data_IF_116526872209
#
_entry.id   IF_116526872209
#
_cell.length_a   1.000
_cell.length_b   1.000
_cell.length_c   1.000
_cell.angle_alpha   90.00
_cell.angle_beta   90.00
_cell.angle_gamma   90.00
#
_symmetry.space_group_name_H-M   'P 1'
#
loop_
_entity.id
_entity.type
_entity.pdbx_description
1 polymer ?
#
# COMPACT_ATOMS: atom_id res chain seq x y z
N UNK A 1 -26.19 8.82 -2.90
CA UNK A 1 -25.10 8.55 -3.97
C UNK A 1 -25.14 7.32 -4.91
N UNK A 2 -24.91 7.51 -5.59
CA UNK A 2 -24.83 6.81 -7.51
C UNK A 2 -23.83 6.30 -7.32
N UNK A 3 -24.00 4.89 -8.21
CA UNK A 3 -22.77 3.74 -7.91
C UNK A 3 -21.39 4.65 -8.69
N UNK A 4 -21.10 5.41 -9.53
CA UNK A 4 -20.58 6.15 -10.12
C UNK A 4 -19.55 7.23 -9.10
N UNK A 5 -20.13 7.58 -8.11
CA UNK A 5 -20.04 8.82 -6.78
C UNK A 5 -19.21 7.45 -6.01
N UNK A 6 -19.66 6.26 -5.46
CA UNK A 6 -19.23 5.59 -4.75
C UNK A 6 -17.77 5.20 -5.54
N UNK A 7 -17.53 4.90 -6.63
CA UNK A 7 -16.57 4.47 -7.52
C UNK A 7 -15.35 5.24 -7.33
N UNK A 8 -16.21 6.46 -7.47
CA UNK A 8 -15.11 7.97 -7.30
C UNK A 8 -14.73 7.48 -6.20
N UNK A 9 -15.07 7.45 -4.73
CA UNK A 9 -14.79 8.04 -3.51
C UNK A 9 -13.97 6.79 -3.49
N UNK A 10 -14.32 5.46 -3.81
CA UNK A 10 -13.44 4.09 -3.27
C UNK A 10 -12.19 4.52 -4.20
N UNK A 11 -11.77 4.82 -5.66
CA UNK A 11 -10.67 5.66 -6.53
C UNK A 11 -10.17 6.16 -5.74
N UNK A 12 -10.51 7.30 -4.98
CA UNK A 12 -9.84 8.61 -3.89
C UNK A 12 -9.25 8.09 -2.81
N UNK A 13 -9.82 7.12 -2.19
CA UNK A 13 -9.21 6.32 -0.84
C UNK A 13 -7.99 5.49 -1.47
N UNK A 14 -8.73 4.84 -2.59
CA UNK A 14 -7.04 3.63 -2.99
C UNK A 14 -6.04 4.63 -3.62
N UNK A 15 -6.02 5.84 -4.12
CA UNK A 15 -4.95 6.81 -4.22
C UNK A 15 -4.44 6.39 -5.78
N UNK A 16 -5.97 6.06 -6.18
CA UNK A 16 -6.23 5.44 -8.26
C UNK A 16 -6.29 6.95 -9.40
N UNK A 17 -6.78 8.04 -8.53
CA UNK A 17 -7.76 9.14 -9.41
C UNK A 17 -5.93 9.94 -9.91
N UNK A 18 -5.34 10.22 -8.97
CA UNK A 18 -3.76 10.58 -8.98
C UNK A 18 -2.72 10.26 -8.44
N UNK A 19 -1.94 10.20 -9.09
CA UNK A 19 -0.75 9.82 -7.99
C UNK A 19 -0.10 11.06 -7.12
N UNK A 20 -0.40 10.98 -5.68
CA UNK A 20 -0.28 11.50 -4.24
C UNK A 20 1.27 12.17 -3.67
N UNK A 21 1.17 13.06 -3.15
CA UNK A 21 2.63 13.04 -2.83
C UNK A 21 2.96 12.52 -1.43
N UNK A 22 2.74 11.21 -1.73
CA UNK A 22 3.23 10.27 -0.12
C UNK A 22 3.84 9.76 -0.02
N UNK A 23 4.53 9.52 1.20
CA UNK A 23 5.93 8.92 1.42
C UNK A 23 5.31 7.40 1.35
N UNK A 24 6.48 6.67 1.40
CA UNK A 24 5.67 4.54 0.98
C UNK A 24 5.14 4.45 2.36
N UNK A 25 5.49 4.49 3.61
CA UNK A 25 4.87 3.91 4.50
C UNK A 25 3.20 4.40 4.79
N UNK A 26 3.48 5.85 4.81
CA UNK A 26 2.36 6.98 4.78
C UNK A 26 0.79 6.38 3.91
N UNK A 27 1.57 6.03 2.82
CA UNK A 27 0.51 5.75 1.61
C UNK A 27 0.43 4.12 1.93
N UNK A 28 1.43 3.02 2.63
CA UNK A 28 0.92 1.52 2.59
C UNK A 28 0.08 1.91 3.92
N UNK A 29 -0.21 2.32 5.31
CA UNK A 29 -1.06 2.79 5.98
C UNK A 29 -2.15 3.24 5.50
N UNK A 30 -2.25 4.29 4.87
CA UNK A 30 -3.22 4.43 3.88
C UNK A 30 -4.75 3.76 3.02
N UNK A 31 -3.48 2.54 2.88
CA UNK A 31 -4.23 1.31 1.64
C UNK A 31 -4.60 0.40 2.42
N UNK A 32 -4.11 0.25 3.74
CA UNK A 32 -4.06 -0.89 4.58
C UNK A 32 -2.70 -1.48 4.87
N UNK A 33 -2.91 -2.52 3.60
CA UNK A 33 -2.43 -3.62 3.09
C UNK A 33 -1.40 -3.81 1.43
N UNK A 34 -0.61 -3.98 1.03
CA UNK A 34 -0.34 -4.41 -0.16
C UNK A 34 -0.10 -6.03 -0.20
N UNK A 35 -0.83 -6.40 -1.27
CA UNK A 35 -0.60 -7.75 -2.16
C UNK A 35 1.05 -7.57 -2.41
N UNK A 36 1.61 -8.71 -1.67
CA UNK A 36 3.26 -8.96 -2.00
C UNK A 36 3.62 -10.22 -2.30
N UNK A 37 3.05 -11.33 -2.69
CA UNK A 37 3.01 -13.10 -2.87
C UNK A 37 4.37 -12.84 -3.81
N UNK A 38 3.93 -11.39 -4.93
CA UNK A 38 5.25 -11.09 -6.18
C UNK A 38 6.25 -10.62 -5.64
N UNK A 39 7.29 -10.52 -5.44
CA UNK A 39 8.57 -9.63 -4.72
C UNK A 39 8.18 -8.49 -5.50
N UNK A 40 7.65 -8.13 -6.53
CA UNK A 40 7.40 -6.32 -7.82
C UNK A 40 5.92 -5.89 -7.56
N UNK A 41 4.92 -6.78 -6.47
CA UNK A 41 3.77 -6.43 -6.70
C UNK A 41 3.86 -4.90 -5.72
N UNK A 42 4.53 -5.01 -4.61
CA UNK A 42 4.23 -3.67 -4.08
C UNK A 42 5.50 -2.50 -4.28
N UNK A 43 5.80 -2.97 -5.45
CA UNK A 43 6.56 -1.74 -6.22
C UNK A 43 6.03 -1.07 -7.13
N UNK A 44 5.41 -1.94 -7.55
CA UNK A 44 3.98 -1.37 -9.31
C UNK A 44 2.85 -0.80 -8.03
N UNK A 45 2.18 -1.83 -7.43
CA UNK A 45 1.34 -0.68 -6.64
C UNK A 45 1.66 0.86 -6.11
N UNK A 46 2.28 0.95 -5.56
CA UNK A 46 3.25 2.09 -5.77
C UNK A 46 3.91 3.27 -5.90
N UNK A 47 4.50 2.71 -7.55
CA UNK A 47 4.98 3.79 -8.88
C UNK A 47 3.42 4.10 -9.12
N UNK A 48 2.28 3.35 -9.46
CA UNK A 48 1.10 3.73 -9.70
C UNK A 48 -0.05 5.28 -9.19
N UNK A 49 0.62 5.19 -7.85
CA UNK A 49 0.02 5.73 -6.88
C UNK A 49 0.50 6.54 -6.26
N UNK A 50 1.99 7.00 -5.99
CA UNK A 50 2.98 7.53 -5.56
C UNK A 50 3.54 9.08 -6.31
N UNK A 51 3.31 10.00 -6.14
CA UNK A 51 4.04 11.04 -7.10
C UNK A 51 5.58 10.84 -6.61
N UNK A 52 7.02 10.87 -7.22
CA UNK A 52 7.97 10.75 -7.05
C UNK A 52 8.22 10.01 -6.41
N UNK A 53 7.77 8.30 -6.37
CA UNK A 53 7.90 7.18 -6.02
C UNK A 53 9.78 7.06 -6.19
N UNK A 54 10.39 6.38 -4.91
CA UNK A 54 11.70 5.48 -5.19
C UNK A 54 11.87 4.25 -4.62
N UNK A 55 11.79 3.08 -5.46
CA UNK A 55 12.04 1.76 -4.90
C UNK A 55 12.93 1.84 -4.12
N UNK A 56 13.73 2.41 -3.64
CA UNK A 56 14.85 2.14 -2.44
C UNK A 56 14.22 3.21 -1.31
N UNK A 57 13.07 4.01 -0.76
CA UNK A 57 12.32 4.06 0.35
C UNK A 57 11.70 2.63 0.32
N UNK A 58 10.79 2.01 -0.23
CA UNK A 58 10.47 0.67 0.00
C UNK A 58 11.33 0.09 0.08
N UNK A 59 12.44 -0.31 -0.02
CA UNK A 59 13.42 -1.34 -0.05
C UNK A 59 13.97 -0.76 1.34
N UNK A 60 14.25 0.55 2.11
CA UNK A 60 14.43 0.95 3.25
C UNK A 60 13.47 0.73 4.32
N UNK A 61 12.37 0.99 3.95
CA UNK A 61 10.98 0.33 4.90
C UNK A 61 10.72 -0.78 5.39
N UNK A 62 11.28 -1.95 4.41
CA UNK A 62 11.27 -3.00 4.76
C UNK A 62 12.11 -3.78 5.56
N UNK A 63 13.52 -2.81 5.45
CA UNK A 63 15.33 -3.03 6.23
C UNK A 63 15.11 -2.66 7.57
N UNK A 64 14.58 -1.72 7.76
CA UNK A 64 14.04 -0.61 8.96
C UNK A 64 12.58 -1.20 9.65
N UNK A 65 12.05 -1.90 9.43
CA UNK A 65 10.53 -2.85 9.74
C UNK A 65 9.77 -2.32 10.03
N UNK A 66 10.03 -0.57 9.54
CA UNK A 66 8.24 0.41 9.43
C UNK A 66 7.42 -0.76 8.48
N UNK A 67 7.82 -1.30 7.65
CA UNK A 67 6.60 -2.23 6.74
C UNK A 67 7.25 -3.45 7.11
N UNK A 68 6.17 -4.45 7.37
CA UNK A 68 6.53 -6.00 7.64
C UNK A 68 5.49 -6.45 6.24
N UNK A 69 6.28 -8.01 6.00
CA UNK A 69 5.81 -8.50 5.03
C UNK A 69 4.98 -9.85 5.46
N UNK A 70 4.32 -10.21 5.70
CA UNK A 70 3.49 -11.41 5.86
C UNK A 70 2.26 -12.01 5.44
N UNK A 71 1.91 -13.37 5.69
CA UNK A 71 0.45 -13.93 5.08
C UNK A 71 -0.11 -13.16 6.75
N UNK A 72 -1.51 -12.76 5.44
CA UNK A 72 -2.41 -11.87 5.92
C UNK A 72 -3.74 -12.31 5.53
N UNK A 73 -4.26 -10.89 4.86
CA UNK A 73 -5.75 -11.30 4.23
C UNK A 73 -5.99 -12.10 3.30
N UNK A 74 -6.55 -13.22 3.23
CA UNK A 74 -7.17 -14.49 2.23
C UNK A 74 -5.59 -15.00 2.19
N UNK A 75 -4.95 -15.21 3.25
CA UNK A 75 -3.96 -16.51 3.42
C UNK A 75 -2.98 -16.05 2.30
N UNK A 76 -2.98 -14.94 1.94
CA UNK A 76 -1.44 -14.13 0.73
C UNK A 76 -0.58 -13.18 1.41
N UNK A 77 0.60 -13.21 1.17
CA UNK A 77 1.67 -12.33 1.79
C UNK A 77 1.37 -11.35 0.86
N UNK A 78 1.29 -10.08 2.09
CA UNK A 78 1.09 -8.82 2.41
C UNK A 78 2.31 -7.98 2.70
N UNK A 79 2.54 -6.38 2.43
CA UNK A 79 2.95 -5.62 3.18
C UNK A 79 2.10 -4.94 3.81
N UNK A 80 2.48 -4.36 5.04
CA UNK A 80 1.51 -3.79 6.24
C UNK A 80 2.62 -2.91 6.95
N UNK A 81 1.81 -1.89 7.57
CA UNK A 81 2.83 -0.83 8.26
C UNK A 81 2.82 -1.63 9.27
N UNK A 82 3.96 -1.42 10.15
CA UNK A 82 4.37 -2.42 11.57
C UNK A 82 2.81 -2.30 12.52
N UNK A 83 2.39 -1.08 12.52
CA UNK A 83 1.60 -0.76 14.05
C UNK A 83 0.17 -1.42 13.37
N UNK A 84 0.04 -1.53 12.26
CA UNK A 84 -1.25 -2.18 11.68
C UNK A 84 -1.16 -3.68 11.64
N UNK A 85 -0.02 -3.82 11.70
CA UNK A 85 0.09 -5.76 11.44
C UNK A 85 -0.91 -6.43 12.68
N UNK A 86 -0.58 -6.01 13.99
CA UNK A 86 -1.74 -6.44 14.98
C UNK A 86 -2.98 -6.98 14.30
N UNK A 87 -3.71 -5.90 13.52
CA UNK A 87 -5.14 -5.50 13.64
C UNK A 87 -5.53 -6.49 12.67
N UNK A 88 -4.46 -6.76 11.62
CA UNK A 88 -4.85 -7.47 10.23
C UNK A 88 -4.25 -8.79 10.04
N UNK A 89 -3.69 -9.47 11.52
CA UNK A 89 -2.88 -10.26 11.24
C UNK A 89 -4.51 -11.84 11.69
#
# INVERSE_FOLDING_TARGET
>A
MSARELNRATLARQLLLRREPLGVAAAVRRLLALQAQQPASPYLALWNRLDGFDPAELDAAFADRTLVKATLLRITLHAVHRDDYGTVR
#
